data_IF_618721946834
#
_entry.id   IF_618721946834
#
_cell.length_a   1.000
_cell.length_b   1.000
_cell.length_c   1.000
_cell.angle_alpha   90.00
_cell.angle_beta   90.00
_cell.angle_gamma   90.00
#
_symmetry.space_group_name_H-M   'P 1'
#
loop_
_entity.id
_entity.type
_entity.pdbx_description
1 polymer ?
#
# COMPACT_ATOMS: atom_id res chain seq x y z
N UNK A 1 -26.36 -28.60 -63.96
CA UNK A 1 -26.54 -28.40 -62.61
C UNK A 1 -25.44 -28.12 -62.40
N UNK A 2 -25.49 -27.21 -61.13
CA UNK A 2 -23.93 -26.51 -60.66
C UNK A 2 -24.54 -26.46 -59.09
N UNK A 3 -23.43 -27.73 -58.75
CA UNK A 3 -23.64 -27.76 -56.84
C UNK A 3 -23.21 -26.03 -56.08
N UNK A 4 -23.71 -26.03 -55.24
CA UNK A 4 -23.43 -24.52 -54.36
C UNK A 4 -22.99 -25.22 -53.39
N UNK A 5 -21.78 -24.61 -53.27
CA UNK A 5 -20.36 -24.93 -52.24
C UNK A 5 -21.29 -24.67 -50.68
N UNK A 6 -21.38 -25.12 -49.68
CA UNK A 6 -22.07 -24.76 -48.52
C UNK A 6 -20.90 -24.10 -47.71
N UNK A 7 -20.84 -22.87 -47.65
CA UNK A 7 -19.54 -22.22 -46.77
C UNK A 7 -20.33 -22.51 -45.17
N UNK A 8 -19.64 -23.10 -44.71
CA UNK A 8 -19.73 -23.07 -43.25
C UNK A 8 -19.39 -22.30 -42.24
N UNK A 9 -20.61 -21.75 -41.28
CA UNK A 9 -20.22 -20.95 -40.51
C UNK A 9 -19.06 -20.70 -39.86
N UNK A 10 -18.31 -19.84 -39.45
CA UNK A 10 -17.20 -19.43 -38.72
C UNK A 10 -18.24 -19.84 -37.33
N UNK A 11 -17.54 -19.98 -36.52
CA UNK A 11 -17.43 -20.84 -34.64
C UNK A 11 -16.68 -19.89 -34.16
N UNK A 12 -17.86 -19.04 -33.82
CA UNK A 12 -17.19 -18.24 -32.37
C UNK A 12 -16.66 -19.24 -31.27
N UNK A 13 -15.41 -18.97 -31.33
CA UNK A 13 -14.43 -19.93 -29.70
C UNK A 13 -14.86 -18.97 -28.59
N UNK A 14 -15.12 -19.10 -27.91
CA UNK A 14 -14.88 -18.61 -26.33
C UNK A 14 -13.55 -19.28 -25.64
N UNK A 15 -12.51 -18.74 -25.47
CA UNK A 15 -11.30 -19.40 -24.55
C UNK A 15 -11.58 -19.06 -23.06
N UNK A 16 -11.93 -19.49 -22.37
CA UNK A 16 -11.32 -19.20 -20.56
C UNK A 16 -10.26 -18.66 -20.45
N UNK A 17 -10.20 -17.27 -20.41
CA UNK A 17 -9.19 -16.82 -19.64
C UNK A 17 -8.40 -16.61 -18.43
N UNK A 18 -7.32 -16.62 -17.70
CA UNK A 18 -7.71 -16.86 -16.38
C UNK A 18 -8.21 -15.67 -15.50
N UNK A 19 -8.70 -15.30 -14.58
CA UNK A 19 -9.60 -14.55 -13.53
C UNK A 19 -8.51 -13.44 -13.15
N UNK A 20 -8.51 -12.05 -14.10
CA UNK A 20 -7.09 -11.34 -13.43
C UNK A 20 -6.94 -10.95 -11.79
N UNK A 21 -6.26 -11.15 -11.32
CA UNK A 21 -5.63 -10.89 -9.84
C UNK A 21 -5.88 -8.89 -9.34
N UNK A 22 -6.58 -9.10 -8.25
CA UNK A 22 -7.44 -7.83 -8.20
C UNK A 22 -5.35 -6.95 -7.66
N UNK A 23 -5.23 -5.70 -7.82
CA UNK A 23 -4.29 -5.16 -7.80
C UNK A 23 -3.87 -5.03 -6.29
N UNK A 24 -4.94 -5.24 -4.97
CA UNK A 24 -4.64 -5.51 -3.86
C UNK A 24 -4.37 -6.51 -3.41
N UNK A 25 -4.15 -7.75 -4.57
CA UNK A 25 -3.86 -8.84 -3.64
C UNK A 25 -2.41 -9.42 -4.54
N UNK A 26 -1.67 -8.27 -5.19
CA UNK A 26 -0.57 -7.98 -5.73
C UNK A 26 0.12 -8.22 -4.93
N UNK A 27 1.69 -9.40 -4.26
CA UNK A 27 2.52 -9.10 -3.31
C UNK A 27 3.75 -7.30 -3.30
N UNK A 28 3.94 -7.17 -4.70
CA UNK A 28 4.52 -6.09 -5.22
C UNK A 28 3.94 -5.27 -5.38
N UNK A 29 2.73 -4.82 -5.63
CA UNK A 29 1.67 -3.67 -5.21
C UNK A 29 1.58 -3.57 -3.93
N UNK A 30 1.67 -4.19 -2.99
CA UNK A 30 1.64 -4.29 -1.27
C UNK A 30 3.15 -3.50 -0.55
N UNK A 31 4.14 -4.62 -1.26
CA UNK A 31 5.35 -3.96 -0.78
C UNK A 31 5.50 -2.91 -1.86
N UNK A 32 5.42 -2.16 -2.60
CA UNK A 32 5.30 -0.77 -2.93
C UNK A 32 4.72 0.26 -2.54
N UNK A 33 3.58 -0.01 -1.81
CA UNK A 33 2.77 0.89 -0.84
C UNK A 33 3.43 0.90 0.55
N UNK A 34 4.22 -0.08 0.77
CA UNK A 34 4.78 0.33 2.00
C UNK A 34 5.80 0.80 1.83
N UNK A 35 6.69 0.55 0.88
CA UNK A 35 7.90 1.31 1.18
C UNK A 35 7.82 2.94 0.69
N UNK A 36 6.99 2.92 0.03
CA UNK A 36 6.20 4.79 0.07
C UNK A 36 5.68 4.99 0.82
N UNK A 37 4.83 4.49 1.81
CA UNK A 37 4.53 5.11 2.86
C UNK A 37 6.25 4.98 4.19
N UNK A 38 7.19 4.23 4.28
CA UNK A 38 8.18 4.71 4.81
C UNK A 38 9.41 5.81 4.24
N UNK A 39 9.34 6.09 2.76
CA UNK A 39 10.14 6.91 2.02
C UNK A 39 9.01 8.19 2.08
N UNK A 40 8.32 8.19 2.00
CA UNK A 40 7.53 9.48 1.87
C UNK A 40 6.74 10.16 3.14
N UNK A 41 6.52 9.20 3.91
CA UNK A 41 5.65 9.10 5.49
C UNK A 41 6.38 9.16 7.03
N UNK A 42 7.36 8.86 6.65
CA UNK A 42 8.22 8.09 7.61
C UNK A 42 9.34 9.05 7.66
N UNK A 43 9.82 9.29 8.80
CA UNK A 43 11.18 9.59 9.70
C UNK A 43 12.33 8.60 9.45
N UNK A 44 13.32 9.06 8.71
CA UNK A 44 14.70 8.01 8.79
C UNK A 44 13.63 7.07 7.82
N UNK A 45 13.16 6.89 7.01
CA UNK A 45 12.37 5.27 6.65
C UNK A 45 12.21 4.27 7.46
N UNK A 46 11.70 4.64 8.54
CA UNK A 46 11.37 4.31 9.63
C UNK A 46 9.69 3.84 10.74
N UNK A 47 8.91 2.93 10.38
CA UNK A 47 8.06 3.32 11.17
C UNK A 47 7.91 2.01 12.13
N UNK A 48 6.57 2.12 12.98
CA UNK A 48 6.14 1.31 14.23
C UNK A 48 5.00 0.21 13.07
N UNK A 49 5.10 -1.20 13.48
CA UNK A 49 3.72 -1.68 12.92
C UNK A 49 2.32 -1.29 12.91
N UNK A 50 2.46 -0.73 13.86
CA UNK A 50 0.55 0.10 14.31
C UNK A 50 0.66 0.95 13.36
N UNK A 51 1.59 2.07 12.94
CA UNK A 51 1.53 3.23 11.81
C UNK A 51 1.41 2.70 10.52
N UNK A 52 2.28 1.28 10.40
CA UNK A 52 2.40 1.04 8.68
C UNK A 52 0.49 0.16 8.71
N UNK A 53 0.36 -0.48 9.72
CA UNK A 53 -0.75 -0.70 9.37
C UNK A 53 -2.26 0.35 9.29
N UNK A 54 -2.07 1.68 10.32
CA UNK A 54 -2.52 2.72 10.03
C UNK A 54 -2.65 3.12 8.43
N UNK A 55 -1.38 3.15 7.94
CA UNK A 55 -1.29 3.71 6.15
C UNK A 55 -2.09 2.92 5.44
N UNK A 56 -1.66 1.17 5.74
CA UNK A 56 -2.67 0.47 4.79
C UNK A 56 -3.86 0.72 5.11
N UNK A 57 -4.52 0.52 5.86
CA UNK A 57 -5.96 1.06 6.12
C UNK A 57 -6.49 2.29 5.44
N UNK A 58 -5.56 3.27 5.41
CA UNK A 58 -6.11 4.40 4.99
C UNK A 58 -6.08 4.13 3.53
N UNK A 59 -4.63 4.06 2.67
CA UNK A 59 -4.94 3.79 1.59
C UNK A 59 -5.82 2.71 0.31
N UNK A 60 -6.37 1.97 1.25
CA UNK A 60 -7.61 1.36 1.07
C UNK A 60 -8.95 2.20 0.57
N UNK A 61 -9.00 3.62 0.55
CA UNK A 61 -10.24 4.50 0.33
C UNK A 61 -9.54 6.05 0.40
N UNK A 62 -9.83 6.39 -0.54
CA UNK A 62 -9.51 7.76 -0.57
C UNK A 62 -10.30 8.84 0.60
N UNK A 63 -11.60 8.14 0.95
CA UNK A 63 -11.94 8.94 2.45
C UNK A 63 -11.19 8.70 3.18
N UNK A 64 -10.51 7.47 3.70
CA UNK A 64 -9.59 7.53 4.45
C UNK A 64 -8.43 7.69 4.84
N UNK A 65 -7.50 7.86 3.54
CA UNK A 65 -6.78 8.85 3.56
C UNK A 65 -6.61 10.16 3.53
N UNK A 66 -8.05 10.98 3.05
CA UNK A 66 -8.31 11.96 3.70
C UNK A 66 -8.31 12.84 5.19
N UNK A 67 -8.51 11.29 6.18
CA UNK A 67 -8.82 11.60 7.69
C UNK A 67 -7.36 11.66 7.95
N UNK A 68 -6.50 10.98 7.43
CA UNK A 68 -4.97 11.03 7.61
C UNK A 68 -4.13 12.73 7.27
N UNK A 69 -5.04 13.53 5.98
CA UNK A 69 -4.49 14.68 5.26
C UNK A 69 -5.05 15.60 6.72
N UNK A 70 -6.43 15.80 6.97
CA UNK A 70 -6.79 16.27 7.73
C UNK A 70 -6.07 16.17 8.94
N UNK A 71 -5.79 15.14 9.88
CA UNK A 71 -5.15 15.18 10.97
C UNK A 71 -4.05 15.48 10.98
N UNK A 72 -3.09 15.02 9.88
CA UNK A 72 -2.01 15.86 10.11
C UNK A 72 -1.59 17.14 9.74
N UNK A 73 -2.67 17.66 9.48
CA UNK A 73 -3.17 19.49 8.92
C UNK A 73 -3.48 20.11 10.27
N UNK A 74 -4.04 19.12 11.21
CA UNK A 74 -5.13 19.47 12.65
C UNK A 74 -3.92 19.37 13.54
N UNK A 75 -2.50 18.23 13.23
CA UNK A 75 -1.75 17.82 14.63
C UNK A 75 -2.52 16.84 15.25
N UNK A 76 -3.36 16.28 15.38
CA UNK A 76 -4.22 15.30 16.07
C UNK A 76 -5.31 14.05 15.05
N UNK A 77 -4.66 13.09 15.14
CA UNK A 77 -5.61 11.36 14.88
C UNK A 77 -6.58 11.60 15.74
N UNK A 78 -8.11 12.35 15.34
CA UNK A 78 -9.16 11.76 16.20
C UNK A 78 -9.60 10.28 15.30
N UNK A 79 -9.10 9.16 15.49
CA UNK A 79 -9.70 8.08 15.34
C UNK A 79 -10.18 7.21 16.73
N UNK A 80 -10.98 6.39 16.38
CA UNK A 80 -11.63 5.55 17.58
C UNK A 80 -10.79 3.83 17.04
N UNK A 81 -11.08 3.87 16.30
CA UNK A 81 -9.61 2.31 15.59
C UNK A 81 -9.73 2.37 14.21
N UNK A 82 -8.20 1.01 13.84
CA UNK A 82 -8.21 0.80 12.43
C UNK A 82 -7.91 -0.58 12.57
N UNK A 83 -8.54 -0.86 11.23
CA UNK A 83 -8.38 -2.45 11.45
C UNK A 83 -6.60 -2.75 10.58
N UNK A 84 -6.45 -4.25 11.19
CA UNK A 84 -4.94 -4.46 10.63
C UNK A 84 -5.40 -5.65 9.92
N UNK A 85 -4.30 -5.56 8.62
CA UNK A 85 -4.39 -6.74 7.74
C UNK A 85 -3.69 -7.41 7.13
N UNK A 86 -3.65 -8.60 7.44
CA UNK A 86 -2.59 -9.75 6.91
C UNK A 86 -1.66 -10.00 5.64
N UNK A 87 -2.11 -9.50 4.94
CA UNK A 87 -1.85 -8.90 3.57
C UNK A 87 -0.41 -7.45 3.31
N UNK A 88 -0.72 -7.21 4.81
CA UNK A 88 0.46 -5.96 4.48
C UNK A 88 1.82 -6.88 5.58
N UNK A 89 1.08 -7.85 6.25
CA UNK A 89 2.24 -8.65 7.30
C UNK A 89 2.97 -9.39 6.20
N UNK A 90 2.33 -10.05 5.31
CA UNK A 90 2.67 -10.94 4.85
C UNK A 90 3.59 -9.51 3.74
N UNK A 91 3.92 -8.91 3.25
CA UNK A 91 3.80 -8.02 2.27
C UNK A 91 5.35 -7.52 2.76
N UNK A 92 5.16 -7.17 4.19
CA UNK A 92 6.22 -7.15 4.79
C UNK A 92 7.38 -8.39 5.05
N UNK A 93 6.66 -9.35 5.57
CA UNK A 93 7.62 -10.21 5.27
C UNK A 93 8.64 -11.34 4.15
N UNK A 94 7.70 -10.37 3.19
CA UNK A 94 8.21 -10.73 1.37
C UNK A 94 9.40 -9.43 1.05
N UNK A 95 9.21 -8.08 1.72
CA UNK A 95 10.25 -7.04 1.89
C UNK A 95 11.46 -7.51 2.81
N UNK A 96 11.35 -8.17 3.83
CA UNK A 96 12.57 -8.40 4.88
C UNK A 96 13.16 -9.42 4.24
N UNK A 97 12.38 -10.60 3.23
CA UNK A 97 13.52 -11.79 2.51
C UNK A 97 13.86 -10.95 1.12
N UNK A 98 13.71 -10.00 0.67
CA UNK A 98 14.29 -9.26 0.04
C UNK A 98 15.44 -7.81 0.12
N UNK A 99 15.41 -8.02 1.22
CA UNK A 99 16.34 -7.19 1.52
C UNK A 99 16.07 -5.73 1.72
N UNK A 100 14.64 -5.40 1.23
CA UNK A 100 14.03 -4.21 1.04
C UNK A 100 13.92 -3.43 2.02
N UNK A 101 13.25 -4.32 3.35
CA UNK A 101 13.23 -3.30 4.38
C UNK A 101 13.91 -4.42 5.49
N UNK A 102 14.38 -3.68 6.75
CA UNK A 102 14.61 -4.70 7.86
C UNK A 102 14.21 -4.28 9.00
N UNK A 103 14.10 -5.29 10.14
CA UNK A 103 13.70 -5.23 11.19
C UNK A 103 14.17 -4.68 12.08
N UNK A 104 13.90 -3.52 12.89
CA UNK A 104 14.68 -2.64 14.22
C UNK A 104 13.73 -3.39 15.25
N UNK A 105 13.82 -2.60 16.69
CA UNK A 105 13.92 -2.90 18.09
C UNK A 105 12.51 -2.51 18.06
N UNK A 106 11.90 -1.79 17.05
CA UNK A 106 10.66 -1.23 17.35
C UNK A 106 9.56 -1.41 16.06
N UNK A 107 10.06 -1.75 15.15
CA UNK A 107 9.61 -1.93 14.05
C UNK A 107 10.16 -2.03 12.51
N UNK A 108 10.45 -1.25 11.62
CA UNK A 108 10.58 -1.35 10.42
C UNK A 108 11.47 -0.37 10.11
N UNK A 109 12.32 -0.79 9.20
CA UNK A 109 13.17 0.34 8.11
C UNK A 109 13.64 0.11 6.91
N UNK A 110 13.68 0.71 5.62
CA UNK A 110 14.08 1.14 4.40
C UNK A 110 15.53 0.52 4.99
N UNK A 111 16.09 -0.34 4.36
CA UNK A 111 17.54 -0.90 3.50
C UNK A 111 18.08 0.30 2.45
N UNK A 112 19.21 0.57 2.28
CA UNK A 112 19.95 0.85 0.82
C UNK A 112 19.26 0.39 -0.31
N UNK A 113 18.96 -0.91 -0.35
CA UNK A 113 18.76 -1.70 -1.54
C UNK A 113 17.00 -1.43 -1.28
N UNK A 114 16.28 -1.42 -0.35
CA UNK A 114 14.97 -0.49 -0.92
C UNK A 114 14.64 1.07 -0.75
N UNK A 115 16.03 1.37 -0.22
CA UNK A 115 15.38 2.32 -1.07
C UNK A 115 15.79 2.89 -2.72
N UNK A 116 17.14 2.34 -3.00
CA UNK A 116 17.35 2.38 -4.16
C UNK A 116 16.29 1.81 -5.19
N UNK A 117 15.04 0.98 -4.95
CA UNK A 117 14.12 0.29 -5.57
C UNK A 117 13.56 1.29 -5.47
N UNK A 118 12.75 2.00 -4.48
CA UNK A 118 11.65 2.97 -4.55
C UNK A 118 11.97 4.19 -5.30
N UNK A 119 13.67 4.57 -5.23
CA UNK A 119 13.37 5.48 -5.75
C UNK A 119 13.53 5.12 -7.46
N UNK A 120 13.75 3.87 -8.20
CA UNK A 120 13.42 3.73 -9.31
C UNK A 120 11.96 3.87 -9.95
N UNK A 121 10.54 3.63 -8.72
CA UNK A 121 9.93 3.58 -8.83
C UNK A 121 9.41 4.94 -8.76
N UNK A 122 9.84 6.02 -8.22
CA UNK A 122 9.68 7.23 -8.22
C UNK A 122 9.83 8.37 -9.44
N UNK A 123 10.67 7.51 -10.68
CA UNK A 123 10.76 7.84 -11.80
C UNK A 123 10.06 8.09 -12.60
N UNK A 124 9.09 7.24 -12.84
CA UNK A 124 7.73 6.76 -13.38
C UNK A 124 6.65 7.94 -12.60
N UNK A 125 6.46 8.99 -13.42
CA UNK A 125 5.49 10.14 -12.29
C UNK A 125 4.00 9.17 -12.60
N UNK A 126 3.50 8.35 -13.41
CA UNK A 126 2.58 7.82 -13.07
C UNK A 126 2.43 6.84 -12.42
N UNK A 127 3.06 5.59 -11.93
CA UNK A 127 3.53 5.30 -10.75
C UNK A 127 3.00 5.87 -9.36
N UNK A 128 1.80 4.83 -9.10
CA UNK A 128 1.20 5.39 -7.57
C UNK A 128 0.99 6.99 -7.40
N UNK A 129 0.30 7.28 -8.85
CA UNK A 129 0.15 8.76 -8.67
C UNK A 129 -0.77 9.62 -7.56
N UNK A 130 -1.98 8.77 -7.69
CA UNK A 130 -3.34 9.38 -6.81
C UNK A 130 -2.56 8.73 -5.55
N UNK A 131 -1.75 7.98 -5.00
CA UNK A 131 -1.34 7.55 -3.37
C UNK A 131 -0.11 8.54 -2.99
N UNK A 132 0.76 9.02 -4.03
CA UNK A 132 1.64 9.57 -3.55
C UNK A 132 1.28 10.89 -3.70
N UNK A 133 0.39 11.71 -4.03
CA UNK A 133 -0.29 13.00 -4.01
C UNK A 133 -0.77 13.19 -2.40
N UNK A 134 -1.65 12.21 -1.98
CA UNK A 134 -1.80 11.85 -0.88
C UNK A 134 -0.63 12.04 0.08
N UNK A 135 -0.06 10.90 0.16
CA UNK A 135 1.11 10.72 1.10
C UNK A 135 2.51 11.77 0.93
N UNK A 136 2.22 12.25 0.04
CA UNK A 136 2.97 13.95 0.02
C UNK A 136 2.09 15.22 0.72
N UNK A 137 0.93 15.18 0.67
CA UNK A 137 0.50 15.90 1.61
C UNK A 137 0.29 15.54 3.00
N UNK A 138 0.54 14.73 3.36
CA UNK A 138 0.65 14.01 4.76
C UNK A 138 1.97 14.38 5.49
N UNK A 139 2.75 14.10 4.69
CA UNK A 139 4.46 14.24 4.72
C UNK A 139 4.59 13.55 5.98
N UNK A 140 5.65 13.78 6.94
CA UNK A 140 5.83 13.31 8.21
C UNK A 140 5.10 13.53 9.72
N UNK A 141 3.94 14.11 9.40
CA UNK A 141 3.29 14.53 10.25
C UNK A 141 2.50 13.45 11.05
N UNK A 142 1.66 12.65 10.29
CA UNK A 142 1.08 11.60 11.58
C UNK A 142 2.63 10.66 11.85
N UNK A 143 2.81 11.22 13.64
CA UNK A 143 3.64 11.00 14.60
C UNK A 143 3.09 9.21 15.12
N UNK A 144 4.58 8.40 15.24
CA UNK A 144 4.37 7.33 16.39
C UNK A 144 3.76 7.32 17.32
N UNK A 145 3.80 8.81 17.83
CA UNK A 145 2.81 9.00 19.39
C UNK A 145 1.57 9.39 19.34
N UNK A 146 1.12 9.89 17.96
CA UNK A 146 0.07 10.00 17.61
C UNK A 146 -1.16 8.49 18.15
N UNK A 147 -0.13 7.35 16.88
CA UNK A 147 -1.07 6.28 16.58
C UNK A 147 -0.79 5.84 18.06
N UNK A 148 0.71 5.53 18.81
CA UNK A 148 0.26 5.15 20.19
C UNK A 148 -0.71 5.25 20.81
N UNK A 149 -0.98 6.69 21.25
CA UNK A 149 -2.26 7.24 21.68
C UNK A 149 -3.69 6.42 21.54
N UNK A 150 -3.37 6.65 20.18
CA UNK A 150 -5.23 5.71 19.81
C UNK A 150 -4.85 4.25 20.31
N UNK A 151 -4.26 3.95 19.96
CA UNK A 151 -3.96 2.23 20.36
C UNK A 151 -4.02 1.64 21.33
N UNK A 152 -3.55 2.87 22.09
CA UNK A 152 -3.53 2.31 24.03
C UNK A 152 -5.10 2.43 24.46
N UNK A 153 -5.71 3.35 23.83
CA UNK A 153 -7.54 3.49 23.59
C UNK A 153 -7.99 2.50 23.85
N UNK A 154 -7.87 1.68 23.14
CA UNK A 154 -8.07 0.17 22.83
C UNK A 154 -8.35 -0.67 24.25
N UNK A 155 -7.23 -0.56 24.34
CA UNK A 155 -6.86 -1.74 26.11
C UNK A 155 -7.66 -0.94 27.22
N UNK A 156 -8.04 0.30 26.98
CA UNK A 156 -8.69 0.84 28.06
C UNK A 156 -10.28 1.17 28.14
N UNK A 157 -10.79 0.24 27.15
CA UNK A 157 -12.43 0.31 26.54
C UNK A 157 -13.11 -1.49 26.84
#
# INVERSE_FOLDING_TARGET
>A
MTEAVAVEPQRLRFVRRPSPVLVEHRPLYKITQLLLVLQMSSRGGKSTLPRLHLFNWALKSTDRIQKLVDAAKAKVLNMTAWGFDPALAIAIRFAVAENLVEATSTGYQLTEKGRGFITEVLKDADAFAPERKLLMQIGKDITEGMVEKVAKGWESA
#
